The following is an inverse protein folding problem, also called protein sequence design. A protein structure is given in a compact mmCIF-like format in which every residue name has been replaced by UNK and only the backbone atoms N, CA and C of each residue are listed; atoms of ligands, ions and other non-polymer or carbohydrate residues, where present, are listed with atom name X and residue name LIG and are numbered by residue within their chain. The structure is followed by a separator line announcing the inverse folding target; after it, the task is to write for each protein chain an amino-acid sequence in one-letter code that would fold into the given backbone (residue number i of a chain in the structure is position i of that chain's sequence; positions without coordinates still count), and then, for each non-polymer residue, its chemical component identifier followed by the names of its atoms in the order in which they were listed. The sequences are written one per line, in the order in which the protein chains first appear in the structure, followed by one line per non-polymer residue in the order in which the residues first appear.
data_IF_026453214481
#
_entry.id   IF_026453214481
#
_cell.length_a   1.000
_cell.length_b   1.000
_cell.length_c   1.000
_cell.angle_alpha   90.00
_cell.angle_beta   90.00
_cell.angle_gamma   90.00
#
_symmetry.space_group_name_H-M   'P 1'
#
loop_
_entity.id
_entity.type
_entity.pdbx_description
1 polymer ?
#
# COMPACT_ATOMS: atom_id res chain seq x y z
N UNK A 1 19.49 -3.19 10.00
CA UNK A 1 18.24 -2.88 9.97
C UNK A 1 17.33 -3.52 10.57
N UNK A 2 16.32 -3.28 12.14
CA UNK A 2 15.48 -4.12 12.14
C UNK A 2 14.07 -3.92 12.28
N UNK A 3 13.09 -4.48 10.96
CA UNK A 3 11.92 -3.22 10.99
C UNK A 3 11.20 -4.07 11.97
N UNK A 4 11.11 -5.53 12.52
CA UNK A 4 10.37 -6.37 13.18
C UNK A 4 10.03 -5.73 14.93
N UNK A 5 10.83 -4.74 15.19
CA UNK A 5 10.53 -3.55 16.59
C UNK A 5 9.74 -3.01 16.36
N UNK A 6 8.81 -2.77 15.41
CA UNK A 6 7.87 -1.62 15.41
C UNK A 6 6.77 -2.42 15.08
N UNK A 7 5.63 -2.62 15.97
CA UNK A 7 4.01 -3.62 15.50
C UNK A 7 3.65 -3.07 14.00
N UNK A 8 3.09 -3.63 13.22
CA UNK A 8 1.96 -3.91 12.42
C UNK A 8 0.33 -4.45 12.66
N UNK A 9 -0.71 -3.77 12.32
CA UNK A 9 -1.44 -3.65 12.55
C UNK A 9 -1.75 -4.11 10.73
N UNK A 10 -2.86 -5.67 10.75
CA UNK A 10 -2.93 -5.91 9.50
C UNK A 10 -4.27 -5.47 9.01
N UNK A 11 -3.61 -4.56 7.69
CA UNK A 11 -4.45 -3.63 6.55
C UNK A 11 -4.71 -4.45 5.31
N UNK A 12 -3.99 -4.95 5.09
CA UNK A 12 -3.79 -6.17 3.90
C UNK A 12 -3.95 -7.52 3.83
N UNK A 13 -4.11 -7.52 3.13
CA UNK A 13 -4.22 -9.51 2.66
C UNK A 13 -2.88 -10.20 2.93
N UNK A 14 -1.77 -9.32 2.43
CA UNK A 14 -0.95 -9.89 2.57
C UNK A 14 0.75 -9.55 1.90
N UNK A 15 1.89 -10.43 1.42
CA UNK A 15 2.37 -9.83 0.00
C UNK A 15 1.83 -9.48 -1.07
N UNK A 16 2.01 -8.28 -1.51
CA UNK A 16 1.50 -7.93 -3.43
C UNK A 16 1.97 -9.09 -3.64
N UNK A 17 1.73 -9.14 -5.12
CA UNK A 17 1.65 -10.01 -6.40
C UNK A 17 2.90 -9.00 -6.76
N UNK A 18 3.45 -9.76 -8.09
CA UNK A 18 4.42 -8.94 -8.63
C UNK A 18 3.97 -9.90 -10.28
N UNK A 19 3.71 -9.50 -11.04
CA UNK A 19 3.43 -9.64 -12.02
C UNK A 19 4.09 -9.39 -13.72
N UNK A 20 4.67 -10.02 -14.54
CA UNK A 20 5.33 -9.53 -15.79
C UNK A 20 4.37 -8.67 -16.41
N UNK A 21 4.67 -7.58 -17.02
CA UNK A 21 4.18 -6.97 -17.86
C UNK A 21 4.68 -6.74 -19.44
N UNK A 22 4.64 -8.39 -19.62
CA UNK A 22 5.54 -8.91 -21.17
C UNK A 22 4.66 -8.44 -22.45
N UNK A 23 3.58 -7.83 -22.64
CA UNK A 23 2.84 -7.39 -23.90
C UNK A 23 3.56 -5.92 -23.82
N UNK A 24 4.04 -5.18 -22.87
CA UNK A 24 3.98 -3.68 -23.09
C UNK A 24 5.92 -3.61 -22.70
N UNK A 25 6.86 -4.44 -22.54
CA UNK A 25 7.78 -4.59 -22.89
C UNK A 25 8.31 -5.31 -24.25
N UNK A 26 7.48 -5.86 -25.18
CA UNK A 26 7.41 -6.12 -26.43
C UNK A 26 7.28 -4.82 -26.98
N UNK A 27 6.10 -4.38 -26.56
CA UNK A 27 5.81 -3.27 -27.77
C UNK A 27 6.43 -2.04 -27.40
N UNK A 28 7.63 -2.03 -26.34
CA UNK A 28 8.60 -1.05 -26.25
C UNK A 28 9.85 -1.13 -26.70
N UNK A 29 9.85 -2.35 -27.47
CA UNK A 29 11.08 -2.76 -28.35
C UNK A 29 11.83 -4.17 -27.78
N UNK A 30 11.53 -4.96 -26.55
CA UNK A 30 11.81 -5.90 -25.43
C UNK A 30 12.60 -6.07 -25.14
N UNK A 31 13.49 -4.47 -25.10
CA UNK A 31 14.91 -4.75 -24.23
C UNK A 31 15.48 -4.71 -22.77
N UNK A 32 14.05 -4.33 -22.36
CA UNK A 32 13.47 -4.15 -20.85
C UNK A 32 12.53 -4.80 -20.39
N UNK A 33 12.71 -6.13 -19.50
CA UNK A 33 11.64 -6.73 -19.12
C UNK A 33 11.02 -5.32 -17.89
N UNK A 34 9.56 -4.97 -18.00
CA UNK A 34 8.83 -4.20 -17.07
C UNK A 34 8.28 -5.46 -16.18
N UNK A 35 8.32 -5.06 -14.87
CA UNK A 35 6.84 -5.90 -13.83
C UNK A 35 6.84 -4.62 -13.37
N UNK A 36 5.22 -5.46 -12.56
CA UNK A 36 4.79 -4.18 -11.44
C UNK A 36 4.58 -5.05 -10.36
N UNK A 37 4.22 -4.84 -9.32
CA UNK A 37 4.09 -5.04 -7.94
C UNK A 37 2.94 -4.15 -7.41
N UNK A 38 1.59 -5.20 -7.21
CA UNK A 38 0.03 -5.13 -7.22
C UNK A 38 0.07 -3.77 -5.76
N UNK A 39 0.40 -2.99 -5.51
CA UNK A 39 0.08 -2.29 -4.29
C UNK A 39 -1.35 -1.96 -4.57
N UNK A 40 -1.89 -1.78 -5.48
CA UNK A 40 -3.26 -1.22 -6.17
C UNK A 40 -4.24 -2.03 -6.08
N UNK A 41 -3.66 -3.60 -4.78
CA UNK A 41 -4.81 -4.84 -5.20
C UNK A 41 -4.50 -4.81 -3.74
N UNK A 42 -4.09 -4.15 -2.48
CA UNK A 42 -4.12 -4.67 -1.24
C UNK A 42 -4.10 -4.89 -0.90
N UNK A 43 -5.82 -4.07 -0.57
CA UNK A 43 -6.77 -4.66 0.55
C UNK A 43 -8.13 -4.57 0.31
N UNK A 44 -9.21 -5.25 0.85
CA UNK A 44 -10.43 -4.83 0.80
C UNK A 44 -10.82 -3.89 1.35
N UNK A 45 -10.01 -3.17 1.94
CA UNK A 45 -10.60 -1.66 2.32
C UNK A 45 -10.54 -0.39 1.41
N UNK A 46 -12.21 -0.34 0.44
CA UNK A 46 -11.93 0.38 -0.40
C UNK A 46 -11.05 0.61 -1.97
N UNK A 47 -10.61 -0.36 -1.98
CA UNK A 47 -9.48 -0.68 -2.90
C UNK A 47 -7.99 -0.49 -2.20
N UNK A 48 -7.87 0.15 -1.10
CA UNK A 48 -6.67 0.01 -0.55
C UNK A 48 -5.64 1.11 -1.45
N UNK A 49 -4.35 0.23 -1.69
CA UNK A 49 -3.31 1.39 -2.30
C UNK A 49 -1.69 1.18 -0.98
N UNK A 50 -1.11 2.14 -1.76
CA UNK A 50 0.70 2.11 -1.56
C UNK A 50 0.00 3.10 0.20
N UNK A 51 -0.85 3.99 0.45
CA UNK A 51 -1.13 4.60 1.69
C UNK A 51 -1.56 3.48 2.83
N UNK A 52 -2.64 2.37 2.50
CA UNK A 52 -3.16 1.33 3.90
C UNK A 52 -1.53 0.90 3.97
N UNK A 53 -0.77 0.06 3.57
CA UNK A 53 0.87 -0.34 4.07
C UNK A 53 1.37 0.67 4.63
N UNK A 54 1.47 1.88 4.50
CA UNK A 54 1.98 3.35 5.38
C UNK A 54 0.86 3.04 6.79
N UNK A 55 -0.22 3.18 6.61
CA UNK A 55 -0.81 2.89 7.42
C UNK A 55 -0.99 1.62 8.67
N UNK A 56 -0.53 0.87 8.17
CA UNK A 56 -0.29 -1.07 9.17
C UNK A 56 0.78 -0.21 10.23
N UNK A 57 1.50 0.64 10.22
CA UNK A 57 2.49 0.79 11.18
C UNK A 57 2.41 2.53 11.90
N UNK A 58 1.51 3.20 11.71
CA UNK A 58 0.86 4.21 11.99
C UNK A 58 -0.65 3.42 12.86
N UNK A 59 -1.37 3.05 12.54
CA UNK A 59 -2.31 2.60 13.84
C UNK A 59 -2.32 2.30 14.98
N UNK A 60 -0.98 1.04 14.90
CA UNK A 60 -0.75 0.59 16.47
C UNK A 60 -0.57 2.03 17.07
N UNK A 61 -0.08 2.80 17.08
CA UNK A 61 0.51 3.99 17.93
C UNK A 61 -0.87 4.47 18.12
N UNK A 62 -1.71 4.95 17.16
CA UNK A 62 -3.34 5.50 17.30
C UNK A 62 -3.89 4.83 18.44
N UNK A 63 -3.73 3.42 18.29
CA UNK A 63 -4.36 2.35 19.56
C UNK A 63 -3.95 2.51 20.82
N UNK A 64 -1.99 2.54 20.64
CA UNK A 64 -1.93 2.79 22.01
C UNK A 64 -1.78 4.00 22.93
N UNK A 65 -2.24 5.11 21.93
CA UNK A 65 -2.32 6.55 22.72
C UNK A 65 -4.16 6.55 22.90
N UNK A 66 -4.96 5.56 22.70
CA UNK A 66 -6.34 5.84 22.70
C UNK A 66 -6.80 6.88 22.12
N UNK A 67 -6.31 6.83 20.91
CA UNK A 67 -7.18 8.18 19.32
C UNK A 67 -8.56 7.31 19.37
N UNK A 68 -9.77 7.96 19.49
CA UNK A 68 -10.95 7.51 18.64
C UNK A 68 -11.11 8.28 17.52
N UNK A 69 -10.55 8.80 16.85
CA UNK A 69 -10.87 9.77 15.72
C UNK A 69 -9.87 9.78 14.81
N UNK A 70 -9.18 9.15 13.33
CA UNK A 70 -8.25 9.45 12.44
C UNK A 70 -8.36 10.62 11.92
N UNK A 71 -7.57 11.81 12.02
CA UNK A 71 -7.74 13.28 11.31
C UNK A 71 -6.67 13.14 9.88
N UNK A 72 -6.73 13.52 8.87
CA UNK A 72 -5.65 12.98 7.96
C UNK A 72 -6.13 14.83 6.72
N UNK A 73 -5.46 14.99 5.79
CA UNK A 73 -5.60 16.19 5.17
C UNK A 73 -5.36 15.15 3.88
N UNK A 74 -5.78 15.97 2.39
CA UNK A 74 -5.95 15.77 0.86
C UNK A 74 -6.18 17.02 0.11
N UNK A 75 -6.09 17.06 -1.41
CA UNK A 75 -6.58 17.27 -2.42
C UNK A 75 -8.26 16.56 -2.53
N UNK A 76 -9.16 17.22 -3.55
CA UNK A 76 -10.26 16.41 -3.67
C UNK A 76 -10.07 15.01 -4.01
N UNK A 77 -9.30 15.15 -4.84
CA UNK A 77 -8.92 13.25 -5.22
C UNK A 77 -8.19 12.62 -4.44
N UNK A 78 -8.25 12.62 -3.28
CA UNK A 78 -6.67 12.33 -2.87
C UNK A 78 -7.21 10.58 -2.42
N UNK A 79 -6.17 9.84 -3.04
CA UNK A 79 -6.43 8.84 -2.10
C UNK A 79 -5.93 8.34 -0.70
N UNK A 80 -5.07 9.24 0.07
CA UNK A 80 -5.24 8.80 1.15
C UNK A 80 -6.26 9.31 2.14
N UNK A 81 -6.90 9.58 1.74
CA UNK A 81 -8.30 10.40 2.51
C UNK A 81 -9.49 9.52 2.35
N UNK A 82 -9.63 8.83 0.99
CA UNK A 82 -10.35 8.25 0.96
C UNK A 82 -10.22 6.95 1.79
#
# INVERSE_FOLDING_TARGET
MNLRKFPRHALTFGPTPIQPLKRLSDHLGGKVELYAKREDCNSGLAFGGNKTRKLEYLVPEALAQGCDTLVSIGGIQSNQTR
#
